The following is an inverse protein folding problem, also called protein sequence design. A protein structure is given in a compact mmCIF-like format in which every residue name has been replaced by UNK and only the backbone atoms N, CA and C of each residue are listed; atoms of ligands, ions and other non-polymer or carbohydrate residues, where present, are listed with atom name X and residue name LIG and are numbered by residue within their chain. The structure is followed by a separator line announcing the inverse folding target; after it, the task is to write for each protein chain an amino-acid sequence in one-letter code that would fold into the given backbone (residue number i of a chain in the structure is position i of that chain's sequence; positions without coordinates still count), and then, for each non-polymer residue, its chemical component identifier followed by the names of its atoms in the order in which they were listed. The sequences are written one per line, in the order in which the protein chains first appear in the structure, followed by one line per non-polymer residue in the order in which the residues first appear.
data_IF_930829323510
#
_entry.id   IF_930829323510
#
_cell.length_a   1.000
_cell.length_b   1.000
_cell.length_c   1.000
_cell.angle_alpha   90.00
_cell.angle_beta   90.00
_cell.angle_gamma   90.00
#
_symmetry.space_group_name_H-M   'P 1'
#
loop_
_entity.id
_entity.type
_entity.pdbx_description
1 polymer ?
#
# COMPACT_ATOMS: atom_id res chain seq x y z
N UNK A 1 -16.76 6.95 6.09
CA UNK A 1 -16.71 7.84 6.46
C UNK A 1 -16.09 8.67 7.23
N UNK A 2 -17.33 9.17 8.28
CA UNK A 2 -17.59 9.75 9.49
C UNK A 2 -16.57 8.91 10.40
N UNK A 3 -16.62 7.71 10.38
CA UNK A 3 -15.80 6.57 11.29
C UNK A 3 -14.31 7.02 11.11
N UNK A 4 -14.06 7.07 10.18
CA UNK A 4 -12.93 7.93 9.62
C UNK A 4 -12.21 8.80 9.88
N UNK A 5 -13.06 9.92 9.72
CA UNK A 5 -12.78 11.46 10.27
C UNK A 5 -13.13 11.48 11.89
N UNK A 6 -13.37 10.95 12.42
CA UNK A 6 -13.72 11.02 13.57
C UNK A 6 -12.38 10.13 14.33
N UNK A 7 -12.24 8.99 14.13
CA UNK A 7 -10.87 8.20 14.68
C UNK A 7 -9.87 8.04 14.00
N UNK A 8 -9.28 9.17 13.00
CA UNK A 8 -7.97 8.91 12.34
C UNK A 8 -7.01 9.61 13.23
N UNK A 9 -7.36 10.23 14.34
CA UNK A 9 -5.98 10.60 15.31
C UNK A 9 -5.78 9.59 15.86
N UNK A 10 -6.71 8.36 16.43
CA UNK A 10 -5.99 7.34 17.20
C UNK A 10 -5.52 6.08 15.71
N UNK A 11 -6.43 6.15 14.77
CA UNK A 11 -5.88 4.96 13.91
C UNK A 11 -4.04 5.10 13.66
N UNK A 12 -3.61 3.74 13.43
CA UNK A 12 -2.17 4.08 13.17
C UNK A 12 -1.60 3.69 11.82
N UNK A 13 -0.90 4.16 10.79
CA UNK A 13 -0.49 3.74 9.98
C UNK A 13 0.17 2.57 9.96
N UNK A 14 -0.25 1.34 9.16
CA UNK A 14 0.14 0.20 9.10
C UNK A 14 1.26 -0.27 8.60
N UNK A 15 1.85 0.71 7.89
CA UNK A 15 3.24 0.21 6.97
C UNK A 15 4.31 0.75 8.25
N UNK A 16 5.04 -0.27 8.19
CA UNK A 16 6.17 -0.17 9.04
C UNK A 16 7.45 0.25 8.79
N UNK A 17 8.00 -0.54 7.32
CA UNK A 17 8.52 0.09 6.54
C UNK A 17 8.54 -0.43 5.30
N UNK A 18 8.98 0.12 3.81
CA UNK A 18 9.34 -0.39 2.26
C UNK A 18 10.31 -0.36 2.14
N UNK A 19 10.07 -1.85 1.12
CA UNK A 19 11.66 -2.14 0.54
C UNK A 19 11.05 -2.22 -0.87
N UNK A 20 12.01 -2.17 -1.56
CA UNK A 20 12.22 -2.60 -3.58
C UNK A 20 12.59 -3.92 -3.64
N UNK A 21 12.21 -4.59 -4.08
CA UNK A 21 12.55 -5.61 -4.68
C UNK A 21 12.46 -6.38 -6.33
N UNK A 22 13.45 -7.18 -6.82
CA UNK A 22 12.78 -7.16 -8.67
C UNK A 22 11.31 -8.19 -8.37
N UNK A 23 10.75 -7.57 -9.72
CA UNK A 23 9.35 -8.52 -9.87
C UNK A 23 9.60 -10.08 -9.66
N UNK A 24 10.57 -10.44 -10.20
CA UNK A 24 10.77 -12.23 -10.34
C UNK A 24 10.58 -12.72 -8.92
N UNK A 25 10.74 -11.80 -7.59
CA UNK A 25 11.22 -12.64 -6.42
C UNK A 25 9.60 -12.44 -5.62
N UNK A 26 8.89 -12.18 -6.37
CA UNK A 26 6.88 -11.74 -6.17
C UNK A 26 6.51 -13.34 -5.77
N UNK A 27 7.37 -14.06 -5.62
CA UNK A 27 6.18 -15.49 -5.73
C UNK A 27 5.32 -15.50 -4.68
N UNK A 28 4.97 -15.10 -3.95
CA UNK A 28 4.33 -15.15 -2.24
C UNK A 28 2.99 -14.01 -2.73
N UNK A 29 2.13 -14.69 -2.02
CA UNK A 29 0.81 -13.79 -1.70
C UNK A 29 1.10 -12.74 -1.54
N UNK A 30 0.78 -11.14 -2.16
CA UNK A 30 0.89 -9.84 -1.68
C UNK A 30 -0.57 -9.60 -1.96
N UNK A 31 -0.92 -7.71 -1.65
CA UNK A 31 -2.11 -7.36 -2.07
C UNK A 31 -2.00 -5.93 -2.82
N UNK A 32 -2.15 -5.65 -3.64
CA UNK A 32 -2.30 -4.21 -4.23
C UNK A 32 -2.05 -3.11 -2.80
N UNK A 33 -1.59 -2.48 -3.36
CA UNK A 33 -1.37 -0.92 -1.97
C UNK A 33 -0.76 0.41 -2.04
N UNK A 34 -1.01 1.22 -1.58
CA UNK A 34 -0.28 2.76 -1.77
C UNK A 34 -0.99 3.38 -2.89
N UNK A 35 -0.19 3.85 -3.80
CA UNK A 35 -0.97 4.50 -4.95
C UNK A 35 -1.15 3.36 -6.17
N UNK A 36 -1.15 2.47 -5.92
CA UNK A 36 -1.51 1.63 -6.91
C UNK A 36 -2.65 1.18 -6.93
N UNK A 37 -3.02 0.82 -5.13
CA UNK A 37 -4.30 0.20 -4.88
C UNK A 37 -5.28 1.69 -4.97
N UNK A 38 -4.75 2.46 -4.71
CA UNK A 38 -5.39 3.88 -4.59
C UNK A 38 -6.21 3.95 -6.20
N UNK A 39 -4.97 4.22 -7.26
CA UNK A 39 -5.45 4.09 -8.74
C UNK A 39 -6.66 3.00 -9.26
N UNK A 40 -6.45 2.04 -8.51
CA UNK A 40 -7.46 1.21 -8.77
C UNK A 40 -9.30 1.27 -8.56
N UNK A 41 -8.76 2.34 -7.71
CA UNK A 41 -10.60 2.48 -7.15
C UNK A 41 -10.72 4.26 -7.24
N UNK A 42 -9.68 4.93 -8.01
CA UNK A 42 -10.08 6.60 -8.17
C UNK A 42 -9.92 6.72 -9.79
N UNK A 43 -9.44 7.81 -10.06
CA UNK A 43 -8.99 8.42 -11.10
C UNK A 43 -7.12 8.64 -11.50
N UNK A 44 -7.21 8.65 -9.87
CA UNK A 44 -5.76 8.69 -9.94
C UNK A 44 -4.15 7.86 -10.68
N UNK A 45 -3.93 8.24 -11.63
CA UNK A 45 -2.49 7.60 -12.31
C UNK A 45 -2.14 6.43 -11.44
N UNK A 46 -1.44 4.86 -11.86
CA UNK A 46 -0.84 4.46 -10.70
C UNK A 46 0.70 4.92 -10.81
N UNK A 47 1.69 4.69 -9.98
CA UNK A 47 2.78 4.84 -9.64
C UNK A 47 3.72 4.20 -10.51
N UNK A 48 4.75 5.00 -11.03
CA UNK A 48 5.86 4.04 -11.82
C UNK A 48 6.61 2.87 -11.20
N UNK A 49 6.12 2.53 -10.30
CA UNK A 49 7.22 1.12 -9.50
C UNK A 49 5.93 0.36 -8.76
N UNK A 50 4.61 -0.77 -9.28
CA UNK A 50 3.83 -1.09 -8.68
C UNK A 50 4.01 -1.25 -7.10
N UNK A 51 2.98 -1.00 -6.21
CA UNK A 51 3.27 -0.79 -4.75
C UNK A 51 2.33 -2.08 -4.20
N UNK A 52 2.74 -3.30 -3.25
CA UNK A 52 1.88 -4.02 -2.77
C UNK A 52 2.23 -4.49 -1.17
N UNK A 53 1.63 -5.24 -0.45
CA UNK A 53 1.52 -4.97 0.97
C UNK A 53 1.63 -6.43 1.50
N UNK A 54 2.41 -7.16 2.55
CA UNK A 54 2.40 -8.45 2.89
C UNK A 54 2.64 -7.93 4.38
N UNK A 55 2.69 -9.07 5.37
CA UNK A 55 2.49 -8.91 6.75
C UNK A 55 4.61 -8.80 7.08
N UNK A 56 4.64 -7.97 7.77
CA UNK A 56 6.14 -8.32 8.15
C UNK A 56 7.00 -9.42 9.02
N UNK A 57 5.46 -9.76 9.64
CA UNK A 57 5.97 -11.40 10.10
C UNK A 57 6.47 -12.21 9.12
N UNK A 58 5.81 -12.70 7.80
CA UNK A 58 5.92 -13.74 6.68
C UNK A 58 7.66 -13.64 6.66
N UNK A 59 7.61 -14.97 6.94
CA UNK A 59 8.74 -15.98 6.72
C UNK A 59 9.52 -15.65 5.30
N UNK A 60 9.39 -15.49 4.14
CA UNK A 60 9.42 -15.22 3.42
C UNK A 60 10.45 -13.69 3.40
N UNK A 61 10.11 -12.62 4.04
CA UNK A 61 10.85 -11.19 4.45
C UNK A 61 12.18 -11.23 4.75
N UNK A 62 12.36 -12.11 5.22
CA UNK A 62 14.18 -12.24 5.52
C UNK A 62 14.53 -12.93 4.10
N UNK A 63 14.38 -13.40 3.27
CA UNK A 63 14.79 -13.96 1.90
C UNK A 63 14.83 -13.12 0.64
N UNK A 64 14.23 -12.11 1.32
CA UNK A 64 13.93 -10.89 -0.01
C UNK A 64 15.55 -10.18 -0.31
N UNK A 65 15.39 -10.35 -2.01
CA UNK A 65 17.02 -9.04 -2.03
C UNK A 65 16.13 -7.84 -2.36
N UNK A 66 16.83 -6.71 -1.24
CA UNK A 66 16.16 -5.58 -1.06
C UNK A 66 17.49 -4.75 -2.45
N UNK A 67 16.51 -3.83 -3.27
CA UNK A 67 17.21 -3.60 -4.76
C UNK A 67 17.39 -2.05 -4.32
N UNK A 68 18.26 -0.94 -5.27
CA UNK A 68 18.01 0.34 -5.11
C UNK A 68 17.09 0.26 -6.68
N UNK A 69 15.51 1.01 -6.17
CA UNK A 69 15.29 1.49 -7.23
C UNK A 69 15.45 2.39 -8.44
N UNK A 70 16.08 3.29 -8.11
CA UNK A 70 17.25 4.13 -8.98
C UNK A 70 18.23 3.70 -10.26
N UNK A 71 18.28 2.24 -9.81
CA UNK A 71 19.30 1.32 -10.55
C UNK A 71 18.78 0.42 -11.18
N UNK A 72 17.22 -0.17 -10.99
CA UNK A 72 16.61 -0.83 -12.03
C UNK A 72 15.86 0.04 -12.84
N UNK A 73 15.01 -0.90 -13.58
CA UNK A 73 13.88 -0.42 -14.11
C UNK A 73 12.61 -0.75 -13.60
N UNK A 74 12.24 0.65 -13.36
CA UNK A 74 10.72 0.32 -12.85
C UNK A 74 10.04 -0.40 -13.08
N UNK A 75 9.79 -1.09 -14.47
CA UNK A 75 8.71 -2.36 -14.58
C UNK A 75 9.39 -3.56 -13.60
N UNK A 76 10.32 -3.78 -13.45
CA UNK A 76 10.76 -4.69 -13.36
C UNK A 76 11.05 -4.96 -11.55
N UNK A 77 10.29 -3.80 -10.99
CA UNK A 77 10.63 -3.79 -9.53
C UNK A 77 9.37 -3.61 -9.01
N UNK A 78 9.45 -4.10 -7.68
CA UNK A 78 7.90 -4.34 -6.65
C UNK A 78 8.34 -3.38 -5.25
N UNK A 79 7.59 -2.31 -5.24
CA UNK A 79 7.42 -1.87 -3.58
C UNK A 79 6.49 -2.83 -2.62
N UNK A 80 7.20 -3.02 -1.85
CA UNK A 80 6.90 -3.92 -0.73
C UNK A 80 6.33 -2.86 0.16
N UNK A 81 5.22 -3.03 1.04
CA UNK A 81 5.02 -2.28 2.30
C UNK A 81 4.96 -3.60 3.15
N UNK A 82 5.70 -3.55 4.16
CA UNK A 82 5.74 -4.30 5.29
C UNK A 82 4.59 -3.93 6.57
N UNK A 83 3.87 -4.48 6.15
CA UNK A 83 2.57 -4.32 7.38
C UNK A 83 2.87 -4.68 8.65
N UNK A 84 2.26 -3.95 9.92
CA UNK A 84 2.70 -4.12 11.20
C UNK A 84 1.05 -5.47 11.76
N UNK A 85 0.37 -5.69 10.52
CA UNK A 85 -0.53 -6.18 10.87
C UNK A 85 -0.91 -6.93 9.33
N UNK A 86 -1.38 -8.32 9.29
CA UNK A 86 -1.83 -8.98 8.20
C UNK A 86 -2.61 -8.54 7.29
N UNK A 87 -2.27 -8.07 6.09
CA UNK A 87 -2.95 -7.00 5.14
C UNK A 87 -4.77 -7.29 4.74
N UNK A 88 -3.87 -8.96 4.53
CA UNK A 88 -5.44 -10.18 4.11
C UNK A 88 -6.55 -10.36 4.98
N UNK A 89 -6.63 -10.06 6.44
CA UNK A 89 -7.77 -9.66 6.80
C UNK A 89 -9.02 -9.02 6.70
N UNK A 90 -8.61 -8.27 6.10
CA UNK A 90 -9.73 -7.11 5.48
C UNK A 90 -9.72 -6.83 4.20
N UNK A 91 -8.58 -7.36 3.30
CA UNK A 91 -8.76 -7.17 2.01
C UNK A 91 -9.37 -7.42 1.07
N UNK A 92 -9.79 -7.45 0.10
CA UNK A 92 -10.87 -7.89 -0.99
C UNK A 92 -10.11 -7.60 -2.46
N UNK A 93 -10.55 -8.40 -3.33
CA UNK A 93 -9.84 -8.46 -4.40
C UNK A 93 -8.38 -8.38 -4.76
N UNK A 94 -7.79 -9.02 -4.16
CA UNK A 94 -6.13 -8.47 -4.05
C UNK A 94 -5.77 -7.67 -3.56
N UNK A 95 -6.75 -6.50 -3.19
CA UNK A 95 -6.40 -5.44 -2.75
C UNK A 95 -6.38 -4.72 -1.08
N UNK A 96 -5.80 -4.21 -0.65
CA UNK A 96 -5.80 -3.61 0.97
C UNK A 96 -7.12 -3.13 1.29
N UNK A 97 -7.98 -2.96 2.16
CA UNK A 97 -9.06 -2.03 2.70
C UNK A 97 -9.01 -1.16 2.87
N UNK A 98 -9.85 -0.59 2.69
CA UNK A 98 -9.75 1.64 2.14
C UNK A 98 -9.47 2.03 3.23
N UNK A 99 -10.03 1.57 4.52
CA UNK A 99 -9.41 2.28 5.76
C UNK A 99 -7.92 2.48 6.37
N UNK A 100 -7.17 1.27 6.37
CA UNK A 100 -5.81 0.65 6.01
C UNK A 100 -5.39 1.63 4.93
N UNK A 101 -5.62 1.35 3.98
CA UNK A 101 -4.77 2.42 2.51
C UNK A 101 -5.15 3.75 3.10
N UNK A 102 -6.30 4.48 3.89
CA UNK A 102 -6.44 6.06 3.94
C UNK A 102 -5.26 6.24 4.86
N UNK A 103 -5.03 4.97 5.98
CA UNK A 103 -3.70 5.28 7.12
C UNK A 103 -2.70 5.30 6.79
N UNK A 104 -2.63 4.92 5.56
CA UNK A 104 -1.28 4.72 4.62
C UNK A 104 -0.67 5.82 4.10
N UNK A 105 -1.56 6.98 4.16
CA UNK A 105 -1.29 8.40 3.56
C UNK A 105 -1.68 9.41 4.52
N UNK A 106 -1.60 8.94 5.69
CA UNK A 106 -1.90 10.17 6.81
C UNK A 106 -0.50 10.56 6.93
N UNK A 107 -0.97 12.35 6.70
CA UNK A 107 0.25 13.08 6.74
C UNK A 107 0.46 13.62 5.51
N UNK A 108 -0.08 12.55 4.12
CA UNK A 108 0.14 13.19 3.22
C UNK A 108 -0.21 14.54 2.70
N UNK A 109 0.75 15.43 1.76
CA UNK A 109 -0.03 16.98 1.21
C UNK A 109 -0.39 16.61 0.10
N UNK A 110 -0.33 15.89 -0.93
CA UNK A 110 -0.21 15.74 -1.85
C UNK A 110 -1.86 15.77 -2.23
N UNK A 111 -3.06 16.50 -2.58
CA UNK A 111 -4.05 17.15 -2.56
C UNK A 111 -4.78 16.22 -3.36
N UNK A 112 -4.20 15.84 -4.53
CA UNK A 112 -4.85 14.71 -5.49
C UNK A 112 -4.78 13.60 -5.05
N UNK A 113 -4.17 12.89 -3.96
CA UNK A 113 -4.23 11.92 -3.23
C UNK A 113 -4.96 12.02 -2.00
N UNK A 114 -5.05 13.07 -1.43
CA UNK A 114 -6.29 13.86 -0.38
C UNK A 114 -7.19 13.49 -0.73
N UNK A 115 -7.86 14.07 -1.99
CA UNK A 115 -9.24 13.79 -2.68
C UNK A 115 -9.29 12.63 -3.07
N UNK A 116 -8.60 11.51 -3.55
CA UNK A 116 -8.88 10.08 -3.57
C UNK A 116 -9.25 9.72 -2.72
N UNK A 117 -8.70 9.94 -1.96
CA UNK A 117 -8.77 8.59 -0.24
C UNK A 117 -10.81 9.66 -0.01
N UNK A 118 -10.78 11.13 -0.15
CA UNK A 118 -11.90 11.21 0.22
C UNK A 118 -12.95 11.06 -0.43
N UNK A 119 -12.83 10.47 -1.82
CA UNK A 119 -13.61 9.91 -2.57
C UNK A 119 -13.83 8.62 -2.41
N UNK A 120 -12.91 7.89 -1.98
CA UNK A 120 -12.65 6.29 -1.60
C UNK A 120 -13.35 6.02 -0.59
N UNK A 121 -13.36 7.09 0.43
CA UNK A 121 -14.04 6.70 1.84
C UNK A 121 -15.43 7.16 2.09
N UNK A 122 -15.93 7.99 1.01
CA UNK A 122 -17.48 8.00 0.45
C UNK A 122 -18.45 7.33 -0.01
N UNK A 123 -18.02 5.85 -0.63
CA UNK A 123 -18.16 4.95 -0.88
C UNK A 123 -18.44 3.53 0.23
N UNK A 124 -17.90 3.88 1.19
CA UNK A 124 -18.00 3.49 2.34
C UNK A 124 -19.26 2.77 3.37
#
# INVERSE_FOLDING_TARGET
KEYYENAKGYLINPVQKVITIMRYEATFESFSAGETALSQESELNPPRIEERAIYKGEEVVDQLEIVDARSEDPDDCLKIQLWKYNPSYFARERRVDPVSLACTFKGNEDERIEMSIEELLEEL
#
